data_IF_651010062099
#
_entry.id   IF_651010062099
#
_cell.length_a   1.000
_cell.length_b   1.000
_cell.length_c   1.000
_cell.angle_alpha   90.00
_cell.angle_beta   90.00
_cell.angle_gamma   90.00
#
_symmetry.space_group_name_H-M   'P 1'
#
loop_
_entity.id
_entity.type
_entity.pdbx_description
1 polymer ?
#
# COMPACT_ATOMS: atom_id res chain seq x y z
N UNK A 1 -0.23 27.72 -0.94
CA UNK A 1 -1.59 26.34 0.41
C UNK A 1 -0.25 25.42 0.64
N UNK A 2 0.13 25.12 1.98
CA UNK A 2 1.18 23.91 2.22
C UNK A 2 1.08 22.90 0.73
N UNK A 3 2.14 22.44 0.78
CA UNK A 3 2.67 21.45 -0.06
C UNK A 3 1.92 19.88 0.58
N UNK A 4 0.68 19.05 0.09
CA UNK A 4 -0.09 18.03 1.09
C UNK A 4 1.17 16.79 0.87
N UNK A 5 1.31 16.53 1.54
CA UNK A 5 2.45 15.38 1.73
C UNK A 5 1.66 13.92 1.62
N UNK A 6 2.17 12.72 1.14
CA UNK A 6 1.44 11.23 0.57
C UNK A 6 2.59 10.42 1.08
N UNK A 7 2.16 9.57 1.97
CA UNK A 7 3.43 8.70 2.34
C UNK A 7 2.92 7.39 1.65
N UNK A 8 3.74 6.84 0.55
CA UNK A 8 3.43 5.15 0.19
C UNK A 8 4.42 4.20 0.83
N UNK A 9 3.91 3.52 2.08
CA UNK A 9 4.41 2.71 3.08
C UNK A 9 4.49 1.09 2.65
N UNK A 10 5.15 0.69 2.12
CA UNK A 10 5.11 -0.44 1.57
C UNK A 10 5.95 -1.60 2.41
N UNK A 11 5.43 -3.00 2.03
CA UNK A 11 6.78 -4.10 2.77
C UNK A 11 6.68 -5.01 1.40
N UNK A 12 7.76 -5.49 0.96
CA UNK A 12 7.86 -6.30 -0.42
C UNK A 12 8.98 -7.13 -0.19
N UNK A 13 9.15 -8.43 -0.61
CA UNK A 13 9.80 -9.61 -0.60
C UNK A 13 10.45 -9.65 -1.87
N UNK A 14 9.96 -10.24 -2.86
CA UNK A 14 9.77 -10.12 -3.95
C UNK A 14 9.58 -9.43 -4.92
N UNK A 15 9.46 -8.18 -4.99
CA UNK A 15 9.75 -7.23 -5.62
C UNK A 15 8.08 -6.59 -6.13
N UNK A 16 7.19 -7.60 -6.55
CA UNK A 16 5.85 -7.37 -6.68
C UNK A 16 5.36 -5.97 -6.10
N UNK A 17 5.03 -6.25 -5.13
CA UNK A 17 4.66 -5.18 -4.14
C UNK A 17 5.32 -4.13 -4.10
N UNK A 18 6.64 -3.30 -4.53
CA UNK A 18 7.87 -2.62 -5.06
C UNK A 18 7.46 -1.68 -6.39
N UNK A 19 7.11 -2.67 -6.98
CA UNK A 19 7.15 -2.69 -8.51
C UNK A 19 5.47 -1.59 -8.37
N UNK A 20 4.29 -2.51 -7.58
CA UNK A 20 3.67 -1.33 -7.25
C UNK A 20 3.06 -0.10 -6.82
N UNK A 21 4.38 -0.14 -5.48
CA UNK A 21 4.39 0.88 -4.75
C UNK A 21 4.87 2.45 -5.79
N UNK A 22 5.80 1.91 -6.68
CA UNK A 22 6.53 3.12 -7.53
C UNK A 22 5.48 3.26 -8.35
N UNK A 23 4.77 2.87 -8.81
CA UNK A 23 3.34 3.09 -10.18
C UNK A 23 2.54 3.87 -9.08
N UNK A 24 1.84 3.70 -7.60
CA UNK A 24 1.24 4.33 -6.74
C UNK A 24 1.85 5.73 -6.52
N UNK A 25 3.04 5.78 -6.16
CA UNK A 25 4.03 7.17 -6.18
C UNK A 25 3.82 8.05 -7.29
N UNK A 26 4.02 7.35 -8.37
CA UNK A 26 4.30 8.11 -9.74
C UNK A 26 2.39 8.44 -9.73
N UNK A 27 1.53 7.71 -9.67
CA UNK A 27 0.17 8.40 -9.71
C UNK A 27 -0.08 9.96 -8.52
N UNK A 28 0.32 9.70 -7.62
CA UNK A 28 0.53 10.54 -6.16
C UNK A 28 1.11 11.95 -6.67
N UNK A 29 2.28 11.50 -7.16
CA UNK A 29 3.57 12.65 -7.77
C UNK A 29 2.69 13.11 -8.90
N UNK A 30 1.88 12.72 -9.64
CA UNK A 30 1.28 13.52 -11.14
C UNK A 30 0.35 14.44 -10.36
N UNK A 31 0.20 14.56 -9.17
CA UNK A 31 -1.00 15.68 -8.58
C UNK A 31 -0.14 16.90 -7.90
N UNK A 32 -0.75 18.54 -9.19
CA UNK A 32 0.24 19.03 -8.34
C UNK A 32 -0.25 20.25 -6.95
N UNK A 33 0.71 20.41 -5.72
CA UNK A 33 0.96 20.57 -4.84
C UNK A 33 1.18 19.23 -3.73
N UNK A 34 1.49 18.32 -4.20
CA UNK A 34 1.24 16.99 -3.77
C UNK A 34 2.76 16.49 -3.72
N UNK A 35 3.82 15.95 -2.49
CA UNK A 35 4.90 15.78 -2.28
C UNK A 35 4.57 14.13 -2.04
N UNK A 36 4.72 13.08 -2.75
CA UNK A 36 4.76 11.59 -2.38
C UNK A 36 5.91 11.19 -1.99
N UNK A 37 6.55 10.27 -0.74
CA UNK A 37 7.40 9.43 -0.70
C UNK A 37 7.16 8.28 -0.88
N UNK A 38 8.26 7.24 -0.49
CA UNK A 38 8.18 6.04 -0.55
C UNK A 38 8.93 5.74 0.37
N UNK A 39 8.19 4.61 1.29
CA UNK A 39 8.55 4.43 2.98
C UNK A 39 8.54 2.59 2.61
N UNK A 40 10.35 1.90 3.29
CA UNK A 40 9.70 0.75 3.66
C UNK A 40 9.53 0.25 5.07
N UNK A 41 8.46 -0.71 5.10
CA UNK A 41 8.24 -1.27 6.12
C UNK A 41 9.43 -1.95 6.80
N UNK A 42 10.05 -2.23 8.07
CA UNK A 42 11.41 -2.62 8.64
C UNK A 42 11.27 -4.31 8.49
N UNK A 43 12.28 -5.04 8.31
CA UNK A 43 12.22 -6.61 8.05
C UNK A 43 12.10 -6.91 9.32
N UNK A 44 11.71 -8.56 9.86
CA UNK A 44 11.55 -8.86 10.89
C UNK A 44 11.75 -10.18 10.92
N UNK A 45 11.77 -11.00 9.38
CA UNK A 45 12.66 -12.21 9.27
C UNK A 45 14.09 -12.49 9.88
N UNK A 46 14.74 -13.37 10.51
CA UNK A 46 16.22 -13.40 10.64
C UNK A 46 16.94 -13.78 8.98
N UNK A 47 18.23 -13.00 9.13
CA UNK A 47 18.89 -12.78 7.72
C UNK A 47 18.85 -14.87 7.32
N UNK A 48 19.30 -15.49 8.17
CA UNK A 48 19.30 -16.76 8.00
C UNK A 48 17.57 -17.55 6.69
N UNK A 49 16.38 -17.15 7.63
CA UNK A 49 15.16 -17.22 6.70
C UNK A 49 15.57 -16.73 5.40
N UNK A 50 15.71 -15.56 5.02
CA UNK A 50 15.66 -14.58 4.01
C UNK A 50 16.78 -15.42 2.58
N UNK A 51 17.89 -15.89 3.29
CA UNK A 51 19.00 -16.19 2.70
C UNK A 51 18.02 -17.76 1.89
N UNK A 52 17.50 -18.40 3.00
CA UNK A 52 16.98 -19.68 2.59
C UNK A 52 15.63 -19.46 1.94
N UNK A 53 14.99 -18.56 1.67
CA UNK A 53 14.00 -18.10 0.66
C UNK A 53 14.56 -17.47 -0.53
N UNK A 54 15.83 -17.33 -1.01
CA UNK A 54 16.48 -16.53 -1.73
C UNK A 54 16.11 -15.23 -1.88
N UNK A 55 15.42 -14.25 -0.95
CA UNK A 55 14.63 -13.38 -1.33
C UNK A 55 15.89 -12.63 -1.74
N UNK A 56 15.42 -11.54 -2.38
CA UNK A 56 16.35 -10.39 -3.14
C UNK A 56 16.97 -9.15 -2.27
N UNK A 57 17.75 -8.67 -2.71
CA UNK A 57 18.27 -7.44 -1.51
C UNK A 57 16.85 -6.31 -1.62
N UNK A 58 16.66 -5.99 -0.37
CA UNK A 58 16.00 -4.75 -0.26
C UNK A 58 16.34 -3.48 -1.17
N UNK A 59 15.44 -2.88 -1.31
CA UNK A 59 15.75 -1.58 -2.15
C UNK A 59 16.28 -0.60 -1.60
N UNK A 60 17.60 -0.24 -1.94
CA UNK A 60 18.27 0.53 -1.12
C UNK A 60 18.13 2.06 -0.99
N UNK A 61 17.30 2.07 -2.13
CA UNK A 61 17.13 3.68 -2.27
C UNK A 61 15.60 4.32 -1.85
N UNK A 62 14.87 3.51 -1.32
CA UNK A 62 13.88 3.56 -0.09
C UNK A 62 14.74 3.88 1.53
N UNK A 63 14.05 4.71 1.97
CA UNK A 63 14.49 4.65 3.29
C UNK A 63 13.26 3.76 4.50
N UNK A 64 13.96 3.01 5.06
CA UNK A 64 12.86 2.32 6.77
C UNK A 64 11.84 3.60 7.59
N UNK A 65 10.69 3.45 7.66
CA UNK A 65 9.99 4.01 8.43
C UNK A 65 9.94 3.85 9.79
N UNK A 66 10.07 4.83 10.54
CA UNK A 66 9.69 4.69 11.80
C UNK A 66 8.08 5.08 11.98
N UNK A 67 7.41 4.54 13.36
CA UNK A 67 6.06 4.87 13.49
C UNK A 67 6.22 6.36 14.05
N UNK A 68 6.67 7.00 14.79
CA UNK A 68 7.05 8.53 14.50
C UNK A 68 6.57 9.08 13.75
N UNK A 69 6.76 9.26 12.40
CA UNK A 69 7.31 9.80 11.08
C UNK A 69 5.76 9.62 10.31
N UNK A 70 4.66 8.81 10.50
CA UNK A 70 3.49 8.63 10.24
C UNK A 70 3.18 9.86 10.45
N UNK A 71 3.66 10.66 11.60
CA UNK A 71 2.28 12.34 11.79
C UNK A 71 2.79 13.27 10.73
N UNK A 72 3.51 12.92 9.84
CA UNK A 72 4.44 13.67 8.70
C UNK A 72 3.38 14.08 7.75
N UNK A 73 2.73 13.04 7.17
CA UNK A 73 2.06 13.24 6.03
C UNK A 73 0.48 12.85 6.34
N UNK A 74 -0.04 13.63 5.65
CA UNK A 74 -1.29 13.98 5.36
C UNK A 74 -2.43 12.92 4.59
N UNK A 75 -1.59 12.13 3.83
CA UNK A 75 -2.20 11.03 3.29
C UNK A 75 -1.49 9.79 3.02
N UNK A 76 -2.22 8.33 3.11
CA UNK A 76 -1.27 7.34 3.20
C UNK A 76 -1.68 6.49 2.38
N UNK A 77 -0.89 4.94 1.50
CA UNK A 77 -1.24 4.04 0.78
C UNK A 77 -0.35 2.92 1.44
N UNK A 78 -1.29 1.92 1.92
CA UNK A 78 -0.41 0.91 2.30
C UNK A 78 -0.19 -0.14 1.64
N UNK A 79 0.59 -0.56 1.24
CA UNK A 79 1.72 -1.62 0.61
C UNK A 79 1.83 -2.95 0.97
N UNK A 80 1.27 -4.25 0.63
CA UNK A 80 2.11 -5.52 1.35
C UNK A 80 1.81 -6.80 0.56
N UNK A 81 2.44 -7.92 0.51
CA UNK A 81 2.15 -8.85 -0.14
C UNK A 81 1.26 -10.00 0.90
N UNK A 82 -0.04 -10.06 0.79
CA UNK A 82 -0.81 -11.22 1.29
C UNK A 82 0.07 -12.49 2.30
N UNK A 83 -0.60 -12.39 3.16
CA UNK A 83 -0.15 -13.51 4.12
C UNK A 83 -1.56 -14.63 4.60
N UNK A 84 -2.55 -15.21 3.74
CA UNK A 84 -3.55 -15.96 4.14
C UNK A 84 -4.53 -15.43 4.54
N UNK A 85 -4.55 -13.96 3.57
CA UNK A 85 -5.62 -12.85 3.30
C UNK A 85 -5.62 -11.78 4.42
N UNK A 86 -4.31 -11.75 5.20
CA UNK A 86 -4.45 -10.91 5.98
C UNK A 86 -2.62 -10.47 5.63
N UNK A 87 -2.23 -9.15 6.10
CA UNK A 87 -1.29 -8.29 6.38
C UNK A 87 0.07 -9.42 6.76
N UNK A 88 1.23 -9.32 6.30
CA UNK A 88 2.25 -9.75 6.37
C UNK A 88 2.72 -9.70 8.15
N UNK A 89 3.44 -10.12 8.75
CA UNK A 89 3.88 -10.06 10.05
C UNK A 89 4.90 -8.72 10.57
N UNK A 90 5.70 -8.17 9.11
CA UNK A 90 6.51 -7.25 9.42
C UNK A 90 5.46 -6.09 9.36
N UNK A 91 4.51 -6.00 8.48
CA UNK A 91 3.14 -4.75 8.75
C UNK A 91 2.75 -4.76 10.15
N UNK A 92 2.51 -5.98 10.20
CA UNK A 92 1.23 -6.10 11.55
C UNK A 92 2.36 -5.39 13.14
N UNK A 93 3.87 -6.19 13.16
CA UNK A 93 4.65 -5.70 13.94
C UNK A 93 5.11 -4.11 14.04
N UNK A 94 5.00 -3.22 12.34
CA UNK A 94 4.97 -2.26 12.68
C UNK A 94 3.51 -0.91 12.84
N UNK A 95 2.06 -1.39 12.71
CA UNK A 95 1.40 -1.31 13.27
C UNK A 95 0.92 -1.73 14.85
N UNK A 96 1.46 -2.70 15.06
CA UNK A 96 1.68 -3.07 16.94
C UNK A 96 2.70 -1.77 17.51
N UNK A 97 3.63 -1.59 17.22
CA UNK A 97 4.56 -0.28 17.41
C UNK A 97 3.90 1.40 17.10
N UNK A 98 2.62 1.17 16.88
CA UNK A 98 2.15 2.66 16.76
C UNK A 98 0.89 2.89 18.08
N UNK A 99 1.44 2.05 18.97
CA UNK A 99 0.32 2.48 20.37
C UNK A 99 0.26 3.99 20.68
N UNK A 100 1.38 4.80 20.81
CA UNK A 100 1.26 5.72 21.18
C UNK A 100 0.47 6.91 20.26
N UNK A 101 0.53 6.77 19.20
CA UNK A 101 -0.08 7.24 17.61
C UNK A 101 -1.58 7.60 18.23
N UNK A 102 -1.57 5.64 18.09
CA UNK A 102 -3.39 5.00 18.39
C UNK A 102 -3.55 5.68 19.55
N UNK A 103 -2.91 5.86 20.65
CA UNK A 103 -3.71 6.66 21.87
C UNK A 103 -3.44 8.28 22.24
N UNK A 104 -2.84 8.50 21.31
CA UNK A 104 -2.94 10.51 20.67
C UNK A 104 -4.13 9.97 19.56
N UNK A 105 -4.79 9.55 19.13
CA UNK A 105 -5.42 9.73 17.56
C UNK A 105 -4.36 10.69 16.47
N UNK A 106 -3.39 10.67 16.70
CA UNK A 106 -2.34 11.25 15.89
C UNK A 106 -2.41 11.31 14.10
N UNK A 107 -3.17 10.16 13.82
CA UNK A 107 -3.54 9.46 12.31
C UNK A 107 -5.05 10.04 12.22
N UNK A 108 -5.47 9.79 13.30
CA UNK A 108 -7.09 10.44 12.86
C UNK A 108 -7.52 11.44 12.14
N UNK A 109 -8.54 11.26 10.80
CA UNK A 109 -9.11 11.93 9.82
C UNK A 109 -8.20 11.78 8.86
N UNK A 110 -7.25 11.16 9.06
CA UNK A 110 -6.13 11.53 7.60
C UNK A 110 -6.68 10.08 6.70
N UNK A 111 -6.65 10.84 5.21
CA UNK A 111 -7.20 9.74 4.38
C UNK A 111 -5.94 8.67 4.28
N UNK A 112 -6.37 7.21 4.30
CA UNK A 112 -5.47 5.65 4.24
C UNK A 112 -6.13 5.02 2.42
N UNK A 113 -5.17 4.42 1.70
CA UNK A 113 -5.66 3.66 0.87
C UNK A 113 -4.98 2.18 1.34
N UNK A 114 -5.00 1.07 0.19
CA UNK A 114 -4.40 -0.45 0.69
C UNK A 114 -4.13 -0.56 -1.03
N UNK A 115 -2.84 -1.25 -1.15
CA UNK A 115 -3.07 -1.79 -2.10
C UNK A 115 -1.97 -3.59 -1.73
N UNK A 116 -1.98 -4.37 -2.32
CA UNK A 116 -1.64 -5.84 -2.21
C UNK A 116 -1.22 -6.39 -3.21
N UNK A 117 -0.02 -7.95 -2.97
CA UNK A 117 0.21 -8.18 -4.46
C UNK A 117 -0.50 -10.23 -3.36
N UNK A 118 -0.79 -10.93 -3.99
CA UNK A 118 -1.61 -12.54 -3.94
C UNK A 118 -0.74 -13.10 -4.93
N UNK A 119 -0.52 -14.35 -4.56
CA UNK A 119 -0.13 -15.70 -5.19
C UNK A 119 -1.31 -15.97 -6.48
N UNK A 120 -2.06 -16.53 -5.64
CA UNK A 120 -3.29 -16.90 -7.18
C UNK A 120 -4.65 -16.13 -6.67
N UNK A 121 -5.71 -16.26 -7.72
CA UNK A 121 -7.10 -16.41 -7.66
C UNK A 121 -7.35 -17.00 -6.26
N UNK A 122 -8.33 -16.13 -5.82
CA UNK A 122 -9.14 -16.47 -4.07
C UNK A 122 -8.31 -16.22 -2.86
N UNK A 123 -7.06 -16.63 -3.16
CA UNK A 123 -6.08 -15.93 -2.50
C UNK A 123 -5.55 -15.00 -1.45
N UNK A 124 -6.93 -14.08 -1.22
CA UNK A 124 -6.89 -13.17 -0.62
C UNK A 124 -6.77 -11.51 -1.49
N UNK A 125 -7.16 -12.15 -2.42
CA UNK A 125 -7.52 -10.22 -3.55
C UNK A 125 -8.68 -9.38 -2.75
N UNK A 126 -9.21 -10.36 -1.91
CA UNK A 126 -10.53 -9.12 -0.95
C UNK A 126 -9.92 -8.82 0.12
N UNK A 127 -9.84 -10.02 0.84
CA UNK A 127 -9.72 -10.39 2.11
C UNK A 127 -8.58 -9.83 3.08
N UNK A 128 -7.48 -9.44 2.09
CA UNK A 128 -6.00 -9.24 2.74
C UNK A 128 -6.52 -7.01 2.93
N UNK A 129 -6.92 -6.53 1.81
CA UNK A 129 -7.50 -5.62 2.16
C UNK A 129 -8.95 -5.30 3.31
N UNK A 130 -9.51 -6.11 3.33
CA UNK A 130 -11.22 -6.13 4.29
C UNK A 130 -9.96 -6.22 5.53
N UNK A 131 -9.49 -7.28 5.89
CA UNK A 131 -9.03 -7.33 7.58
C UNK A 131 -7.59 -5.94 7.53
N UNK A 132 -7.07 -5.61 6.86
CA UNK A 132 -6.22 -4.33 6.79
C UNK A 132 -6.92 -2.86 7.02
N UNK A 133 -8.52 -3.17 6.64
CA UNK A 133 -9.06 -1.78 6.82
C UNK A 133 -9.55 -1.53 8.80
N UNK A 134 -9.68 -2.90 9.09
CA UNK A 134 -9.83 -2.74 10.54
C UNK A 134 -8.42 -2.02 11.62
N UNK A 135 -7.07 -1.77 10.47
CA UNK A 135 -6.02 -1.80 11.70
C UNK A 135 -6.21 0.20 11.40
N UNK A 136 -6.96 0.64 10.20
CA UNK A 136 -7.06 1.85 9.47
C UNK A 136 -8.43 2.52 10.49
N UNK A 137 -9.41 1.76 11.29
CA UNK A 137 -10.76 2.05 11.83
C UNK A 137 -9.93 2.84 13.20
N UNK A 138 -9.16 1.69 14.05
CA UNK A 138 -8.85 1.83 15.02
C UNK A 138 -7.82 3.29 15.46
N UNK A 139 -7.01 3.42 14.39
CA UNK A 139 -6.66 4.59 14.30
C UNK A 139 -7.33 5.81 13.90
N UNK A 140 -8.47 5.84 13.48
CA UNK A 140 -9.65 6.89 13.09
C UNK A 140 -8.85 7.71 12.02
N UNK A 141 -8.21 6.89 10.87
CA UNK A 141 -8.13 6.85 10.00
C UNK A 141 -9.45 6.90 8.93
N UNK A 142 -9.30 7.52 7.46
CA UNK A 142 -10.40 7.66 6.77
C UNK A 142 -9.69 6.72 5.87
N UNK A 143 -10.35 5.43 5.45
CA UNK A 143 -10.56 4.72 4.38
C UNK A 143 -10.75 5.09 3.10
N UNK A 144 -10.00 5.10 2.09
CA UNK A 144 -10.23 5.95 1.11
C UNK A 144 -10.10 4.59 -0.43
N UNK A 145 -11.40 3.31 -0.76
CA UNK A 145 -11.16 2.80 -0.93
C UNK A 145 -10.63 3.27 -2.62
N UNK A 146 -10.69 2.24 -3.65
CA UNK A 146 -10.54 2.25 -4.98
C UNK A 146 -11.55 2.71 -5.40
N UNK A 147 -12.78 1.41 -5.23
CA UNK A 147 -14.41 1.72 -5.44
C UNK A 147 -14.31 1.25 -7.22
N UNK A 148 -15.07 1.77 -7.72
CA UNK A 148 -15.19 1.27 -9.24
C UNK A 148 -14.65 3.09 -10.26
N UNK A 149 -14.03 3.49 -9.73
CA UNK A 149 -13.97 5.06 -10.14
C UNK A 149 -12.17 5.04 -11.12
N UNK A 150 -11.77 3.83 -11.20
CA UNK A 150 -10.68 3.62 -12.30
C UNK A 150 -11.24 3.03 -13.53
N UNK A 151 -13.42 3.14 -13.28
CA UNK A 151 -13.50 2.78 -15.27
C UNK A 151 -13.35 1.80 -15.55
N UNK A 152 -13.48 1.15 -16.87
CA UNK A 152 -13.52 0.40 -17.72
C UNK A 152 -12.31 -0.79 -17.09
N UNK A 153 -11.46 -0.18 -16.97
CA UNK A 153 -10.07 -1.29 -16.67
C UNK A 153 -10.69 -2.36 -15.27
N UNK A 154 -11.18 -1.88 -14.57
CA UNK A 154 -11.82 -2.74 -13.19
C UNK A 154 -12.81 -3.49 -13.90
N UNK A 155 -13.67 -3.74 -14.37
CA UNK A 155 -14.78 -4.50 -15.66
C UNK A 155 -14.08 -5.89 -16.52
N UNK A 156 -12.63 -4.97 -16.81
CA UNK A 156 -12.05 -6.17 -17.47
C UNK A 156 -12.06 -7.69 -17.07
N UNK A 157 -12.66 -8.26 -18.23
CA UNK A 157 -12.59 -10.13 -18.17
C UNK A 157 -11.82 -10.68 -18.44
N UNK A 158 -11.61 -10.35 -19.78
CA UNK A 158 -10.86 -11.20 -20.64
C UNK A 158 -8.79 -11.72 -20.30
N UNK A 159 -8.53 -10.12 -19.48
CA UNK A 159 -7.45 -10.91 -18.79
C UNK A 159 -7.15 -11.20 -17.44
N UNK A 160 -6.04 -11.69 -17.07
CA UNK A 160 -6.44 -12.34 -15.37
C UNK A 160 -5.61 -10.87 -14.70
N UNK A 161 -6.52 -10.23 -13.86
CA UNK A 161 -5.90 -9.12 -12.83
C UNK A 161 -6.27 -9.03 -11.58
N UNK A 162 -5.08 -8.74 -10.30
CA UNK A 162 -5.38 -8.45 -9.26
C UNK A 162 -6.37 -7.42 -9.05
N UNK A 163 -6.61 -6.68 -7.93
CA UNK A 163 -7.20 -5.46 -7.14
C UNK A 163 -8.59 -6.10 -7.35
N UNK A 164 -9.34 -5.01 -6.36
CA UNK A 164 -10.75 -5.23 -6.55
C UNK A 164 -11.38 -3.71 -6.06
N UNK A 165 -12.84 -3.64 -5.63
CA UNK A 165 -12.93 -2.28 -5.37
C UNK A 165 -12.47 -1.68 -3.95
N UNK A 166 -11.58 -2.86 -2.80
CA UNK A 166 -10.80 -2.43 -2.15
C UNK A 166 -9.60 -1.43 -2.16
N UNK A 167 -9.02 -1.81 -3.61
CA UNK A 167 -7.60 -1.06 -3.86
C UNK A 167 -7.17 -1.88 -4.97
N UNK A 168 -5.95 -1.20 -5.43
CA UNK A 168 -5.28 -1.88 -6.74
C UNK A 168 -4.73 -3.00 -6.08
N UNK A 169 -4.59 -4.28 -6.60
CA UNK A 169 -3.85 -5.09 -6.54
C UNK A 169 -2.93 -6.10 -7.79
N UNK A 170 -2.12 -6.59 -7.32
CA UNK A 170 -1.80 -7.78 -8.39
C UNK A 170 -1.52 -9.25 -8.37
N UNK A 171 -1.37 -10.25 -9.07
CA UNK A 171 -0.90 -11.62 -8.84
C UNK A 171 0.35 -11.80 -9.03
N UNK A 172 1.25 -12.35 -8.21
CA UNK A 172 2.54 -12.67 -8.30
C UNK A 172 2.59 -14.30 -8.69
N UNK A 173 1.90 -15.06 -8.69
CA UNK A 173 1.65 -16.65 -9.09
C UNK A 173 2.81 -17.79 -8.23
N UNK A 174 3.30 -17.89 -8.89
CA UNK A 174 4.93 -19.07 -8.50
C UNK A 174 5.98 -17.65 -7.90
N UNK A 175 5.50 -16.73 -8.18
CA UNK A 175 6.46 -15.55 -7.81
C UNK A 175 7.11 -15.15 -9.07
N UNK A 176 7.13 -15.77 -10.18
CA UNK A 176 7.10 -15.40 -11.50
C UNK A 176 6.81 -14.23 -12.53
N UNK A 177 4.90 -14.37 -11.97
CA UNK A 177 4.01 -13.19 -12.67
C UNK A 177 4.73 -11.82 -12.34
N UNK A 178 5.19 -10.74 -12.98
CA UNK A 178 5.18 -9.82 -12.81
C UNK A 178 3.68 -8.90 -12.94
N UNK A 179 3.45 -8.02 -12.10
CA UNK A 179 2.47 -7.08 -12.40
C UNK A 179 1.69 -6.62 -13.77
N UNK A 180 1.03 -6.81 -14.44
CA UNK A 180 0.23 -6.58 -15.70
C UNK A 180 0.40 -5.09 -15.50
N UNK A 181 0.27 -4.19 -17.35
CA UNK A 181 -0.01 -3.04 -17.74
C UNK A 181 -1.39 -2.88 -17.21
N UNK A 182 -2.11 -3.46 -16.81
CA UNK A 182 -3.97 -2.91 -16.26
C UNK A 182 -3.64 -2.76 -15.00
N UNK A 183 -2.99 -3.85 -13.86
CA UNK A 183 -2.74 -3.84 -12.88
C UNK A 183 -1.77 -2.72 -12.33
N UNK A 184 -0.55 -2.26 -12.98
CA UNK A 184 0.31 -0.91 -12.88
C UNK A 184 -0.99 0.33 -13.24
N UNK A 185 -1.61 0.83 -14.04
CA UNK A 185 -2.83 1.59 -14.83
C UNK A 185 -3.70 1.30 -13.06
N UNK A 186 -3.71 0.66 -12.72
CA UNK A 186 -5.04 0.89 -11.72
C UNK A 186 -4.16 0.88 -10.44
N UNK A 187 -2.98 0.81 -10.18
CA UNK A 187 -1.95 1.27 -8.79
C UNK A 187 -2.25 3.16 -9.14
N UNK A 188 -1.35 3.52 -10.53
CA UNK A 188 -0.91 4.85 -10.80
C UNK A 188 -2.35 5.58 -10.44
N UNK A 189 -3.61 5.16 -10.77
CA UNK A 189 -4.90 5.44 -10.68
C UNK A 189 -5.17 5.74 -9.06
N UNK A 190 -4.99 4.72 -8.39
CA UNK A 190 -5.05 4.86 -6.92
C UNK A 190 -4.48 6.15 -5.82
N UNK A 191 -2.80 6.21 -6.47
CA UNK A 191 -2.59 6.73 -5.72
C UNK A 191 -2.46 8.51 -6.34
N UNK A 192 -3.12 8.59 -7.51
CA UNK A 192 -3.38 10.36 -7.97
C UNK A 192 -5.03 9.94 -7.32
N UNK A 193 -5.89 9.33 -6.59
CA UNK A 193 -7.05 9.06 -6.36
C UNK A 193 -6.87 9.62 -4.57
N UNK A 194 -6.10 8.93 -3.83
CA UNK A 194 -5.77 9.05 -2.98
C UNK A 194 -5.21 10.57 -2.48
N UNK A 195 -4.20 11.26 -3.40
CA UNK A 195 -3.35 12.09 -3.03
C UNK A 195 -4.35 13.08 -3.66
N UNK A 196 -5.24 13.24 -4.75
CA UNK A 196 -6.48 14.15 -4.75
C UNK A 196 -7.75 14.45 -3.50
N UNK A 197 -8.00 13.32 -2.65
CA UNK A 197 -8.42 13.36 -1.77
C UNK A 197 -7.76 13.77 -0.75
N UNK A 198 -6.39 13.42 -0.42
CA UNK A 198 -5.81 14.38 0.77
C UNK A 198 -5.42 15.59 0.83
N UNK A 199 -5.37 15.98 -0.61
CA UNK A 199 -4.93 17.70 -0.79
C UNK A 199 -6.31 18.08 -0.70
N UNK A 200 -7.84 17.74 -0.74
CA UNK A 200 -9.19 18.22 -0.56
C UNK A 200 -9.19 17.89 1.15
N UNK A 201 -9.10 17.44 1.82
CA UNK A 201 -8.98 17.56 3.26
C UNK A 201 -8.05 18.05 3.68
N UNK A 202 -6.96 18.21 3.17
CA UNK A 202 -5.36 19.51 4.31
C UNK A 202 -6.31 20.09 3.79
N UNK A 203 -6.46 21.85 5.17
CA UNK A 203 -6.93 22.71 5.09
C UNK A 203 -5.50 23.61 5.27
#
# INVERSE_FOLDING_TARGET
>A
MSTTKVYIVFYSVFGHVETMAREVHRGASSVEDVEASLWLVPETLPQRILEKMKAPPRPSDVTEIKPENLVDADGFLFGFPSRFGMMPSQFLAFFDSTHDLWKSQSLAGKPAGIFWSTGFYGGGQENSAFTAVTQLSHHGMLYVPLGYTFGKGIFEMEEVKGGSSYGAGTFAGDGSRQPSELELQQAFYQGKYLAEVAKKLKS
#
